data_IF_722087422677
#
_entry.id   IF_722087422677
#
_cell.length_a   1.000
_cell.length_b   1.000
_cell.length_c   1.000
_cell.angle_alpha   90.00
_cell.angle_beta   90.00
_cell.angle_gamma   90.00
#
_symmetry.space_group_name_H-M   'P 1'
#
loop_
_entity.id
_entity.type
_entity.pdbx_description
1 polymer ?
#
# COMPACT_ATOMS: atom_id res chain seq x y z
N UNK A 1 -15.69 -21.47 -51.95
CA UNK A 1 -13.77 -21.80 -51.82
C UNK A 1 -13.52 -21.14 -50.70
N UNK A 2 -13.07 -21.31 -49.19
CA UNK A 2 -13.06 -21.46 -48.15
C UNK A 2 -11.20 -21.35 -48.24
N UNK A 3 -10.84 -20.73 -46.67
CA UNK A 3 -9.75 -20.96 -45.76
C UNK A 3 -9.98 -20.16 -44.82
N UNK A 4 -10.26 -21.44 -43.90
CA UNK A 4 -10.08 -21.67 -42.51
C UNK A 4 -8.80 -21.20 -42.09
N UNK A 5 -8.30 -20.47 -41.24
CA UNK A 5 -7.07 -20.45 -40.27
C UNK A 5 -7.28 -21.20 -39.23
N UNK A 6 -7.49 -22.04 -38.45
CA UNK A 6 -6.84 -22.62 -36.88
C UNK A 6 -5.36 -22.39 -36.89
N UNK A 7 -5.53 -21.49 -35.91
CA UNK A 7 -4.04 -21.55 -34.92
C UNK A 7 -4.38 -21.67 -33.39
N UNK A 8 -4.73 -22.72 -32.53
CA UNK A 8 -4.50 -23.21 -31.60
C UNK A 8 -3.17 -23.32 -31.21
N UNK A 9 -2.67 -21.81 -30.90
CA UNK A 9 -1.40 -21.79 -29.65
C UNK A 9 -1.71 -22.45 -28.19
N UNK A 10 -0.65 -23.83 -27.80
CA UNK A 10 -1.39 -23.94 -26.45
C UNK A 10 0.45 -23.47 -26.21
N UNK A 11 0.01 -22.58 -25.02
CA UNK A 11 0.76 -22.42 -24.20
C UNK A 11 0.31 -21.65 -23.14
N UNK A 12 -0.41 -22.71 -22.55
CA UNK A 12 -0.62 -23.04 -20.67
C UNK A 12 0.34 -24.18 -20.16
N UNK A 13 1.41 -23.56 -19.19
CA UNK A 13 2.36 -24.57 -18.18
C UNK A 13 3.02 -24.38 -17.19
N UNK A 14 3.62 -23.02 -17.33
CA UNK A 14 4.45 -22.46 -16.35
C UNK A 14 4.04 -21.60 -15.66
N UNK A 15 3.36 -20.84 -16.06
CA UNK A 15 2.86 -19.64 -15.11
C UNK A 15 1.80 -19.69 -13.76
N UNK A 16 1.12 -20.93 -13.87
CA UNK A 16 -0.34 -21.34 -12.99
C UNK A 16 0.76 -21.75 -11.55
N UNK A 17 1.93 -22.22 -11.41
CA UNK A 17 2.35 -22.93 -10.45
C UNK A 17 3.46 -21.90 -9.40
N UNK A 18 3.68 -21.13 -10.28
CA UNK A 18 4.46 -20.44 -9.36
C UNK A 18 3.21 -19.38 -8.64
N UNK A 19 2.43 -18.55 -9.21
CA UNK A 19 0.86 -17.85 -8.98
C UNK A 19 0.28 -18.60 -7.80
N UNK A 20 0.29 -19.84 -7.87
CA UNK A 20 -0.52 -21.00 -6.27
C UNK A 20 1.03 -21.04 -5.07
N UNK A 21 2.05 -20.67 -5.46
CA UNK A 21 3.31 -20.71 -4.71
C UNK A 21 3.15 -19.14 -3.85
N UNK A 22 2.90 -18.07 -4.30
CA UNK A 22 3.14 -17.29 -3.92
C UNK A 22 1.61 -16.69 -3.40
N UNK A 23 0.78 -17.49 -3.48
CA UNK A 23 -0.52 -16.95 -2.51
C UNK A 23 -0.38 -17.70 -1.05
N UNK A 24 -0.05 -18.79 -1.29
CA UNK A 24 0.04 -19.66 0.08
C UNK A 24 1.33 -19.26 0.71
N UNK A 25 2.00 -17.85 0.39
CA UNK A 25 3.24 -17.61 1.46
C UNK A 25 2.04 -16.21 1.98
N UNK A 26 1.64 -15.75 1.13
CA UNK A 26 0.68 -14.92 1.62
C UNK A 26 -0.24 -15.34 2.88
N UNK A 27 -0.91 -16.27 2.88
CA UNK A 27 -1.83 -16.96 3.37
C UNK A 27 -1.00 -17.15 5.39
N UNK A 28 0.30 -17.43 4.93
CA UNK A 28 0.56 -18.05 5.83
C UNK A 28 1.10 -16.52 7.19
N UNK A 29 1.13 -15.79 6.34
CA UNK A 29 1.02 -14.38 7.00
C UNK A 29 -0.08 -14.32 7.93
N UNK A 30 -1.56 -14.86 7.39
CA UNK A 30 -2.78 -15.03 8.51
C UNK A 30 -2.78 -15.89 9.54
N UNK A 31 -2.47 -16.77 8.94
CA UNK A 31 -3.36 -17.98 9.79
C UNK A 31 -2.50 -18.73 10.67
N UNK A 32 -1.76 -18.21 11.66
CA UNK A 32 -1.03 -19.91 12.83
C UNK A 32 -1.43 -19.40 13.78
N UNK A 33 -2.27 -20.65 14.45
CA UNK A 33 -2.74 -20.47 15.97
C UNK A 33 -1.79 -20.38 16.71
N UNK A 34 -1.47 -19.73 17.71
CA UNK A 34 -0.42 -20.11 18.61
C UNK A 34 -0.74 -21.55 19.72
N UNK A 35 0.35 -22.14 19.16
CA UNK A 35 -0.16 -23.76 20.26
C UNK A 35 1.14 -23.57 20.71
N UNK A 36 0.91 -23.81 22.37
CA UNK A 36 2.28 -23.52 23.38
C UNK A 36 2.58 -25.36 22.98
N UNK A 37 4.10 -25.00 22.67
CA UNK A 37 5.06 -26.67 22.56
C UNK A 37 5.65 -26.49 24.13
N UNK A 38 5.57 -27.22 24.99
CA UNK A 38 5.90 -27.30 26.40
C UNK A 38 7.54 -28.00 25.73
N UNK A 39 8.73 -27.33 26.70
CA UNK A 39 10.05 -27.74 26.81
C UNK A 39 10.29 -29.12 27.39
N UNK A 40 11.08 -29.92 26.75
CA UNK A 40 11.69 -31.06 27.19
C UNK A 40 13.51 -31.31 26.18
N UNK A 41 14.65 -30.95 26.86
CA UNK A 41 15.53 -31.91 26.38
C UNK A 41 17.05 -30.84 25.99
N UNK A 42 17.36 -30.47 26.89
CA UNK A 42 19.07 -30.13 26.81
C UNK A 42 19.92 -31.17 26.98
N UNK A 43 20.77 -31.56 25.51
CA UNK A 43 21.88 -32.34 26.19
C UNK A 43 23.22 -32.13 24.85
N UNK A 44 24.21 -31.72 25.76
CA UNK A 44 25.38 -31.95 24.90
C UNK A 44 26.47 -30.94 23.98
N UNK A 45 26.84 -29.73 24.50
CA UNK A 45 27.70 -28.88 23.68
C UNK A 45 28.72 -29.83 22.92
N UNK A 46 29.17 -30.15 21.64
CA UNK A 46 30.58 -30.27 21.14
C UNK A 46 30.51 -29.48 20.33
N UNK A 47 32.15 -28.80 20.42
CA UNK A 47 32.78 -27.68 20.20
C UNK A 47 33.47 -28.00 18.67
N UNK A 48 33.09 -27.92 17.22
CA UNK A 48 34.11 -27.58 16.30
C UNK A 48 33.47 -26.27 15.98
N UNK A 49 34.43 -25.74 15.59
CA UNK A 49 34.75 -24.34 14.91
C UNK A 49 34.43 -24.60 13.53
N UNK A 50 33.60 -24.15 12.54
CA UNK A 50 33.46 -24.21 11.37
C UNK A 50 32.44 -22.41 11.00
N UNK A 51 33.11 -21.98 10.60
CA UNK A 51 33.00 -20.87 9.81
C UNK A 51 31.46 -21.09 8.93
N UNK A 52 30.15 -20.49 10.21
CA UNK A 52 29.16 -20.79 9.70
C UNK A 52 28.52 -19.90 8.41
N UNK A 53 28.47 -20.58 7.39
CA UNK A 53 26.87 -20.59 6.97
C UNK A 53 25.54 -21.18 7.52
N UNK A 54 24.71 -20.36 8.43
CA UNK A 54 23.53 -20.55 9.01
C UNK A 54 23.07 -21.80 8.10
N UNK A 55 22.61 -22.53 8.23
CA UNK A 55 21.84 -23.97 7.34
C UNK A 55 20.08 -23.26 7.86
N UNK A 56 20.04 -22.45 7.19
CA UNK A 56 18.34 -21.78 7.37
C UNK A 56 17.68 -23.28 6.47
N UNK A 57 16.61 -23.40 7.78
CA UNK A 57 15.41 -24.63 7.02
C UNK A 57 14.54 -24.03 5.89
N UNK A 58 14.51 -25.26 5.11
CA UNK A 58 13.91 -25.00 4.33
C UNK A 58 12.39 -24.37 4.38
N UNK A 59 11.56 -24.56 5.70
CA UNK A 59 10.36 -23.57 5.90
C UNK A 59 10.80 -22.31 5.91
N UNK A 60 11.65 -21.93 6.39
CA UNK A 60 12.17 -20.80 6.82
C UNK A 60 12.76 -19.91 5.44
N UNK A 61 13.53 -20.58 4.74
CA UNK A 61 13.53 -20.36 3.27
C UNK A 61 12.26 -19.75 2.40
N UNK A 62 11.67 -20.45 2.17
CA UNK A 62 10.03 -20.52 1.85
C UNK A 62 9.33 -19.52 2.14
N UNK A 63 9.68 -19.47 3.61
CA UNK A 63 8.61 -18.09 4.01
C UNK A 63 9.44 -16.80 3.67
N UNK A 64 10.32 -16.41 3.29
CA UNK A 64 11.49 -15.43 3.56
C UNK A 64 11.38 -15.42 2.40
N UNK A 65 11.72 -16.17 1.27
CA UNK A 65 11.42 -16.07 -0.28
C UNK A 65 9.97 -15.83 -0.76
N UNK A 66 9.04 -16.14 -0.28
CA UNK A 66 7.64 -15.66 0.00
C UNK A 66 6.91 -14.74 0.04
N UNK A 67 7.97 -14.12 1.06
CA UNK A 67 7.20 -12.50 1.52
C UNK A 67 8.46 -11.50 0.47
N UNK A 68 9.77 -11.94 0.18
CA UNK A 68 10.53 -11.36 -0.30
C UNK A 68 9.79 -10.93 -2.21
N UNK A 69 9.40 -12.20 -2.46
CA UNK A 69 8.36 -11.95 -3.65
C UNK A 69 7.29 -11.13 -3.71
N UNK A 70 6.39 -11.33 -2.74
CA UNK A 70 5.31 -10.16 -1.82
C UNK A 70 5.81 -8.48 -2.38
N UNK A 71 6.72 -8.62 -1.56
CA UNK A 71 6.74 -7.25 -1.25
C UNK A 71 7.83 -6.66 -2.11
N UNK A 72 8.47 -7.56 -2.85
CA UNK A 72 9.15 -7.28 -4.80
C UNK A 72 8.37 -7.05 -5.50
N UNK A 73 7.09 -7.28 -5.68
CA UNK A 73 6.26 -7.25 -6.96
C UNK A 73 4.72 -7.64 -6.84
N UNK A 74 4.19 -6.49 -7.12
CA UNK A 74 2.36 -6.41 -6.88
C UNK A 74 2.04 -7.44 -7.46
N UNK A 75 1.05 -8.30 -7.09
CA UNK A 75 -0.29 -8.91 -7.18
C UNK A 75 -1.34 -8.15 -8.00
N UNK A 76 -1.79 -7.96 -9.27
CA UNK A 76 -2.67 -7.96 -10.07
C UNK A 76 -4.13 -8.15 -9.40
N UNK A 77 -5.05 -7.41 -8.56
CA UNK A 77 -5.95 -7.84 -8.38
C UNK A 77 -7.04 -7.14 -8.90
N UNK A 78 -8.29 -8.09 -9.03
CA UNK A 78 -9.25 -7.47 -9.65
C UNK A 78 -10.33 -6.16 -9.24
N UNK A 79 -10.53 -5.46 -9.69
CA UNK A 79 -11.72 -4.29 -9.78
C UNK A 79 -13.22 -5.02 -9.71
N UNK A 80 -13.94 -5.55 -8.10
CA UNK A 80 -14.76 -5.82 -8.28
C UNK A 80 -16.31 -4.70 -7.75
N UNK A 81 -15.74 -3.76 -7.45
CA UNK A 81 -17.10 -2.48 -7.14
C UNK A 81 -16.47 -1.25 -8.09
N UNK A 82 -17.65 -0.59 -8.36
CA UNK A 82 -17.94 0.49 -9.14
C UNK A 82 -18.71 1.97 -8.40
N UNK A 83 -17.84 2.62 -8.92
CA UNK A 83 -18.82 4.21 -7.92
C UNK A 83 -20.05 3.88 -8.25
N UNK A 84 -20.70 3.94 -9.82
CA UNK A 84 -21.75 3.94 -9.80
C UNK A 84 -23.17 2.72 -9.17
N UNK A 85 -22.27 1.67 -8.50
CA UNK A 85 -22.59 0.91 -7.68
C UNK A 85 -23.77 1.65 -6.37
N UNK A 86 -22.96 2.71 -6.09
CA UNK A 86 -22.98 3.38 -5.07
C UNK A 86 -23.17 4.80 -5.17
N UNK A 87 -24.11 4.82 -6.52
CA UNK A 87 -24.86 6.21 -7.28
C UNK A 87 -23.74 7.10 -7.01
N UNK A 88 -23.05 7.00 -7.46
CA UNK A 88 -21.91 8.18 -7.75
C UNK A 88 -21.65 7.78 -9.25
N UNK A 89 -21.71 9.13 -10.05
CA UNK A 89 -21.34 9.08 -11.40
C UNK A 89 -19.45 9.04 -11.49
N UNK A 90 -19.25 8.68 -12.72
CA UNK A 90 -17.69 8.87 -12.84
C UNK A 90 -17.12 8.83 -14.15
N UNK A 91 -15.93 9.00 -14.34
CA UNK A 91 -15.37 8.76 -15.44
C UNK A 91 -14.14 8.08 -15.31
N UNK A 92 -13.66 7.15 -16.73
CA UNK A 92 -12.73 6.35 -16.35
C UNK A 92 -11.64 7.38 -17.43
N UNK A 93 -10.47 7.72 -16.40
CA UNK A 93 -9.37 8.64 -16.58
C UNK A 93 -8.22 7.84 -17.10
N UNK A 94 -7.08 8.47 -17.48
CA UNK A 94 -5.98 7.73 -17.97
C UNK A 94 -4.74 9.25 -17.84
N UNK A 95 -3.76 8.73 -17.54
CA UNK A 95 -3.13 10.12 -17.24
C UNK A 95 -1.07 9.28 -17.46
N UNK A 96 -0.08 9.98 -17.90
CA UNK A 96 1.24 9.43 -17.31
C UNK A 96 1.51 9.89 -16.09
N UNK A 97 2.36 8.42 -15.26
CA UNK A 97 2.52 9.16 -14.45
C UNK A 97 3.97 10.20 -14.84
N UNK A 98 4.91 10.38 -13.21
CA UNK A 98 6.02 11.76 -14.02
C UNK A 98 7.01 10.92 -14.66
N UNK A 99 6.98 9.49 -15.09
CA UNK A 99 8.23 8.84 -16.03
C UNK A 99 7.41 8.54 -16.95
N UNK A 100 6.30 8.73 -17.51
CA UNK A 100 5.53 8.36 -18.22
C UNK A 100 4.88 6.77 -18.38
N UNK A 101 4.68 6.24 -17.19
CA UNK A 101 3.75 4.98 -17.13
C UNK A 101 2.56 5.23 -16.83
N UNK A 102 1.20 5.08 -17.98
CA UNK A 102 0.37 4.75 -18.33
C UNK A 102 -0.63 4.34 -16.47
N UNK A 103 -1.01 5.08 -15.91
CA UNK A 103 -2.09 5.02 -15.22
C UNK A 103 -3.39 5.40 -15.43
N UNK A 104 -4.21 4.46 -14.74
CA UNK A 104 -5.94 4.22 -15.02
C UNK A 104 -6.75 4.32 -13.51
N UNK A 105 -7.68 5.07 -14.06
CA UNK A 105 -8.06 5.92 -12.49
C UNK A 105 -9.55 5.69 -12.76
N UNK A 106 -10.33 6.59 -11.77
CA UNK A 106 -11.47 7.52 -11.63
C UNK A 106 -11.45 8.83 -11.51
N UNK A 107 -12.28 9.72 -12.25
CA UNK A 107 -12.66 10.92 -11.46
C UNK A 107 -14.35 11.14 -11.22
N UNK A 108 -14.67 10.70 -9.93
CA UNK A 108 -15.67 10.96 -9.21
C UNK A 108 -16.49 12.35 -9.49
N UNK A 109 -17.31 13.03 -10.26
CA UNK A 109 -17.21 14.41 -9.97
C UNK A 109 -18.35 14.56 -8.98
N UNK A 110 -18.65 15.70 -7.96
CA UNK A 110 -19.36 16.33 -7.53
C UNK A 110 -19.29 17.94 -7.31
N UNK A 111 -20.52 18.64 -7.16
CA UNK A 111 -20.72 19.94 -7.26
C UNK A 111 -20.28 20.90 -6.06
N UNK A 112 -19.19 20.99 -6.41
CA UNK A 112 -17.94 21.70 -5.56
C UNK A 112 -16.76 22.26 -6.28
N UNK A 113 -15.72 23.51 -5.32
CA UNK A 113 -14.49 23.36 -5.78
C UNK A 113 -13.35 22.71 -4.41
N UNK A 114 -13.82 21.69 -4.44
CA UNK A 114 -12.95 20.76 -3.34
C UNK A 114 -12.52 19.95 -3.95
N UNK A 115 -11.13 18.73 -4.26
CA UNK A 115 -10.36 17.65 -4.59
C UNK A 115 -10.07 16.86 -3.55
N UNK A 116 -10.40 15.67 -3.99
CA UNK A 116 -9.04 14.83 -3.01
C UNK A 116 -8.40 13.66 -3.73
N UNK A 117 -7.59 13.55 -3.71
CA UNK A 117 -7.20 12.38 -4.06
C UNK A 117 -6.35 11.09 -3.46
N UNK A 118 -7.05 9.98 -3.99
CA UNK A 118 -6.55 8.89 -3.16
C UNK A 118 -5.20 7.96 -4.13
N UNK A 119 -4.32 7.94 -3.04
CA UNK A 119 -3.29 6.37 -3.34
C UNK A 119 -3.52 5.23 -2.11
N UNK A 120 -3.87 4.68 -2.88
CA UNK A 120 -4.23 3.07 -2.51
C UNK A 120 -2.89 2.41 -1.59
N UNK A 121 -3.02 1.27 -1.05
CA UNK A 121 -1.77 0.37 -0.29
C UNK A 121 -1.72 -0.64 -1.25
N UNK A 122 -0.73 -1.16 -0.54
CA UNK A 122 -0.37 -2.52 -1.64
C UNK A 122 -1.05 -3.52 -0.84
N UNK A 123 -1.85 -4.81 -1.50
CA UNK A 123 -1.74 -5.10 -2.67
C UNK A 123 -2.73 -4.60 -3.50
N UNK A 124 -3.63 -3.49 -2.67
CA UNK A 124 -5.28 -3.06 -2.98
C UNK A 124 -4.46 -2.85 -4.39
N UNK A 125 -6.04 -1.86 -5.24
CA UNK A 125 -6.52 -1.15 -6.35
C UNK A 125 -7.17 -0.16 -5.88
N UNK A 126 -7.44 1.09 -6.65
CA UNK A 126 -8.51 2.32 -7.11
C UNK A 126 -9.37 1.18 -5.72
N UNK A 127 -10.26 0.50 -5.81
CA UNK A 127 -11.17 -0.35 -5.44
C UNK A 127 -11.38 -0.80 -3.88
N UNK A 128 -9.85 -1.25 -3.82
CA UNK A 128 -9.49 -1.72 -2.13
C UNK A 128 -9.04 -3.02 -2.95
N UNK A 129 -9.44 -4.11 -2.27
CA UNK A 129 -9.25 -5.37 -2.54
C UNK A 129 -9.81 -6.41 -2.33
N UNK A 130 -10.01 -7.92 -2.62
CA UNK A 130 -10.41 -8.89 -2.72
C UNK A 130 -10.32 -10.12 -1.82
N UNK A 131 -10.29 -9.70 -0.39
CA UNK A 131 -9.62 -10.68 0.57
C UNK A 131 -10.61 -11.57 0.67
N UNK A 132 -11.87 -11.32 0.30
CA UNK A 132 -12.72 -12.68 0.75
C UNK A 132 -13.37 -13.80 -0.36
N UNK A 133 -12.06 -13.48 -1.49
CA UNK A 133 -12.03 -14.48 -2.74
C UNK A 133 -11.15 -15.22 -2.86
N UNK A 134 -10.86 -17.03 -3.15
CA UNK A 134 -9.47 -16.84 -3.61
C UNK A 134 -9.39 -16.50 -4.95
N UNK A 135 -8.58 -16.52 -5.54
CA UNK A 135 -6.97 -16.59 -4.90
C UNK A 135 -6.54 -15.51 -3.58
N UNK A 136 -7.15 -14.60 -3.68
CA UNK A 136 -7.01 -13.72 -3.06
C UNK A 136 -6.92 -13.52 -1.37
N UNK A 137 -7.66 -14.67 -0.68
CA UNK A 137 -8.22 -14.81 0.44
C UNK A 137 -6.81 -14.50 1.78
N UNK A 138 -6.33 -13.92 1.83
CA UNK A 138 -5.69 -13.43 2.76
C UNK A 138 -5.65 -11.90 3.32
N UNK A 139 -4.86 -11.66 4.37
CA UNK A 139 -5.36 -10.44 4.99
C UNK A 139 -6.23 -10.12 6.29
N UNK A 140 -6.62 -11.44 6.76
CA UNK A 140 -8.16 -11.37 7.53
C UNK A 140 -8.72 -12.41 6.70
N UNK A 141 -9.04 -12.48 5.64
CA UNK A 141 -10.02 -12.93 4.59
C UNK A 141 -11.56 -12.39 4.86
N UNK A 142 -12.16 -10.82 4.40
CA UNK A 142 -12.82 -10.12 3.96
C UNK A 142 -12.34 -9.06 2.98
N UNK A 143 -13.06 -8.26 3.11
CA UNK A 143 -13.06 -7.25 1.55
C UNK A 143 -12.57 -5.90 1.99
N UNK A 144 -11.12 -5.45 1.65
CA UNK A 144 -11.07 -4.28 1.60
C UNK A 144 -12.08 -3.35 0.74
N UNK A 145 -12.97 -2.44 0.86
CA UNK A 145 -13.64 -1.42 0.33
C UNK A 145 -13.70 -0.19 0.22
N UNK A 146 -13.26 0.64 -0.70
CA UNK A 146 -13.23 1.87 -0.50
C UNK A 146 -14.41 2.71 -0.63
N UNK A 147 -15.27 2.49 -1.59
CA UNK A 147 -16.42 2.82 -1.98
C UNK A 147 -17.15 3.46 -1.33
N UNK A 148 -17.27 2.57 0.27
CA UNK A 148 -18.51 3.63 0.69
C UNK A 148 -17.61 4.98 1.60
N UNK A 149 -16.06 4.71 2.07
CA UNK A 149 -16.03 5.98 2.06
C UNK A 149 -15.75 7.11 0.98
N UNK A 150 -15.69 7.01 -0.20
CA UNK A 150 -15.67 7.78 -1.28
C UNK A 150 -16.81 8.01 -1.37
N UNK A 151 -18.10 7.61 -1.32
CA UNK A 151 -19.66 7.52 -1.29
C UNK A 151 -19.67 8.51 -0.12
N UNK A 152 -19.14 8.72 0.78
CA UNK A 152 -19.79 9.41 2.54
C UNK A 152 -19.05 11.02 1.91
N UNK A 153 -17.09 10.72 1.03
CA UNK A 153 -16.26 12.43 0.54
C UNK A 153 -17.54 12.75 -0.39
N UNK A 154 -17.49 12.31 -0.99
CA UNK A 154 -18.39 12.53 -2.30
C UNK A 154 -19.84 13.31 -1.86
N UNK A 155 -20.75 12.48 -1.12
CA UNK A 155 -21.77 12.97 -0.58
C UNK A 155 -21.40 14.40 0.35
N UNK A 156 -20.38 14.77 1.23
CA UNK A 156 -19.68 15.72 1.64
C UNK A 156 -19.44 17.00 0.87
N UNK A 157 -19.41 17.05 -0.84
CA UNK A 157 -19.14 17.73 -1.97
C UNK A 157 -17.59 17.30 -2.12
N UNK A 158 -16.76 16.29 -2.33
CA UNK A 158 -15.70 16.11 -2.24
C UNK A 158 -15.52 15.47 -4.14
N UNK A 159 -14.81 16.12 -5.03
CA UNK A 159 -14.41 15.53 -6.05
C UNK A 159 -13.25 14.50 -5.88
N UNK A 160 -13.36 13.15 -6.48
CA UNK A 160 -12.47 12.56 -5.99
C UNK A 160 -11.94 12.38 -7.28
N UNK A 161 -10.27 12.12 -7.47
CA UNK A 161 -9.24 11.31 -8.23
C UNK A 161 -8.94 9.97 -7.57
N UNK A 162 -9.30 8.53 -7.83
CA UNK A 162 -8.55 7.44 -7.35
C UNK A 162 -7.92 6.76 -8.59
N UNK A 163 -7.05 6.02 -8.78
CA UNK A 163 -6.55 5.84 -9.78
C UNK A 163 -5.37 4.06 -9.07
N UNK A 164 -5.47 3.17 -9.64
CA UNK A 164 -4.05 2.24 -9.23
C UNK A 164 -3.06 2.29 -9.64
N UNK A 165 -2.10 2.48 -8.68
CA UNK A 165 -0.48 2.86 -8.65
C UNK A 165 -0.01 2.08 -9.89
N UNK A 166 1.21 2.00 -10.90
CA UNK A 166 2.25 1.19 -10.91
C UNK A 166 1.90 -0.22 -10.79
N UNK A 167 2.06 -0.96 -11.66
CA UNK A 167 2.01 -2.38 -11.16
C UNK A 167 0.74 -3.10 -10.75
N UNK A 168 0.25 -2.53 -10.27
CA UNK A 168 -1.18 -2.78 -9.75
C UNK A 168 -2.63 -2.54 -10.56
N UNK A 169 -3.69 -2.96 -10.04
CA UNK A 169 -4.81 -3.05 -11.01
C UNK A 169 -4.75 -2.92 -12.54
N UNK A 170 -5.84 -1.68 -13.37
CA UNK A 170 -4.99 -1.37 -14.45
C UNK A 170 -3.79 -1.10 -14.78
N UNK A 171 -3.64 0.02 -14.22
CA UNK A 171 -2.39 0.56 -14.70
C UNK A 171 -1.43 0.03 -15.48
N UNK A 172 -0.41 0.47 -16.21
CA UNK A 172 0.96 0.22 -16.71
C UNK A 172 1.77 -0.84 -15.53
N UNK A 173 2.73 -1.57 -15.82
CA UNK A 173 3.82 -2.03 -15.47
C UNK A 173 5.05 -0.98 -15.40
N UNK A 174 5.53 -0.32 -14.89
CA UNK A 174 6.43 0.39 -14.38
C UNK A 174 7.70 -0.12 -13.64
N UNK A 175 8.84 0.28 -14.06
CA UNK A 175 10.44 -0.36 -13.18
C UNK A 175 10.34 -1.88 -13.23
N UNK A 176 10.17 -2.38 -14.25
CA UNK A 176 10.60 -4.06 -14.75
C UNK A 176 9.34 -4.61 -13.61
N UNK A 177 8.16 -4.38 -13.39
CA UNK A 177 7.50 -4.91 -12.22
C UNK A 177 7.54 -4.29 -10.92
N UNK A 178 8.86 -3.98 -10.74
CA UNK A 178 8.84 -4.44 -9.38
C UNK A 178 8.21 -3.02 -8.57
N UNK A 179 8.05 -3.32 -7.03
CA UNK A 179 7.45 -1.98 -6.28
C UNK A 179 9.07 -1.43 -5.41
N UNK A 180 9.09 -0.26 -5.34
CA UNK A 180 9.74 0.03 -4.57
C UNK A 180 9.28 0.79 -3.17
N UNK A 181 8.37 0.42 -2.65
CA UNK A 181 7.66 0.82 -0.96
C UNK A 181 7.86 2.57 -0.98
N UNK A 182 7.46 3.63 -2.42
CA UNK A 182 7.35 4.80 -2.72
C UNK A 182 8.15 5.50 -3.40
N UNK A 183 9.19 4.70 -3.27
CA UNK A 183 10.74 5.53 -3.82
C UNK A 183 10.97 4.88 -6.14
N UNK A 184 9.72 4.39 -5.82
CA UNK A 184 9.53 4.35 -7.18
C UNK A 184 7.96 5.09 -7.94
N UNK A 185 6.69 4.49 -6.75
CA UNK A 185 5.37 5.07 -7.09
C UNK A 185 5.55 6.52 -6.38
N UNK A 186 6.15 7.47 -5.96
CA UNK A 186 5.82 8.48 -5.96
C UNK A 186 5.81 9.26 -6.97
N UNK A 187 6.06 8.79 -8.21
CA UNK A 187 6.09 9.42 -9.50
C UNK A 187 4.46 9.04 -10.37
N UNK A 188 3.98 8.32 -9.51
CA UNK A 188 1.95 8.16 -9.91
C UNK A 188 1.60 9.24 -9.23
N UNK A 189 2.18 9.41 -7.78
CA UNK A 189 1.47 10.35 -7.10
C UNK A 189 1.47 12.44 -7.72
N UNK A 190 2.74 12.37 -8.28
CA UNK A 190 3.27 13.73 -8.84
C UNK A 190 2.24 13.23 -10.52
N UNK A 191 2.14 12.41 -10.86
CA UNK A 191 1.23 12.38 -12.48
C UNK A 191 -0.09 12.78 -11.68
N UNK A 192 -0.65 12.12 -10.92
CA UNK A 192 -2.22 12.25 -10.80
C UNK A 192 -2.28 13.57 -10.19
N UNK A 193 -1.13 14.72 -9.34
CA UNK A 193 -1.29 15.71 -9.30
C UNK A 193 -1.35 17.24 -10.43
N UNK A 194 -0.40 16.42 -11.44
CA UNK A 194 -0.20 17.29 -12.54
C UNK A 194 -1.49 16.74 -13.71
N UNK A 195 -2.16 15.82 -13.17
CA UNK A 195 -3.34 15.53 -13.90
C UNK A 195 -4.52 16.46 -13.70
N UNK A 196 -4.85 16.29 -12.50
CA UNK A 196 -5.62 17.03 -11.80
C UNK A 196 -5.58 18.71 -12.33
N UNK A 197 -4.11 19.06 -12.32
CA UNK A 197 -3.88 20.79 -12.44
C UNK A 197 -4.24 20.81 -14.07
N UNK A 198 -4.07 19.75 -14.79
CA UNK A 198 -4.20 19.79 -16.43
C UNK A 198 -5.58 19.95 -17.00
N UNK A 199 -6.48 19.34 -16.01
CA UNK A 199 -8.11 19.24 -16.12
C UNK A 199 -8.66 20.90 -15.91
N UNK A 200 -9.79 21.42 -16.74
CA UNK A 200 -10.51 22.93 -16.37
C UNK A 200 -11.21 22.09 -15.31
N UNK A 201 -11.87 21.76 -15.18
CA UNK A 201 -12.68 21.49 -14.69
C UNK A 201 -12.17 20.88 -12.71
N UNK A 202 -10.44 21.23 -12.26
CA UNK A 202 -10.16 19.95 -11.46
C UNK A 202 -9.13 21.31 -11.37
N UNK A 203 -8.44 21.82 -12.19
CA UNK A 203 -6.91 22.49 -11.51
C UNK A 203 -7.00 23.82 -10.73
N UNK A 204 -8.38 24.40 -10.51
CA UNK A 204 -8.25 25.34 -9.58
C UNK A 204 -9.16 24.97 -8.06
N UNK A 205 -9.38 23.79 -7.86
CA UNK A 205 -9.58 23.00 -6.61
C UNK A 205 -9.17 23.00 -5.75
N UNK A 206 -9.47 23.03 -4.67
CA UNK A 206 -8.56 23.12 -3.14
C UNK A 206 -8.60 21.89 -3.06
N UNK A 207 -6.77 21.30 -3.29
CA UNK A 207 -7.02 19.64 -3.33
C UNK A 207 -6.17 19.07 -1.53
N UNK A 208 -6.54 18.12 -1.78
CA UNK A 208 -6.21 17.36 -0.30
C UNK A 208 -5.26 16.04 -0.77
N UNK A 209 -5.03 15.69 -0.13
CA UNK A 209 -4.61 13.36 -0.89
C UNK A 209 -5.37 12.93 0.85
N UNK A 210 -5.43 11.78 0.27
CA UNK A 210 -5.67 10.58 1.26
C UNK A 210 -5.35 9.44 0.71
N UNK A 211 -4.24 9.51 1.25
CA UNK A 211 -2.70 8.48 1.25
C UNK A 211 -2.68 6.78 2.03
N UNK A 212 -2.80 5.88 1.82
CA UNK A 212 -3.01 4.51 2.72
C UNK A 212 -1.34 3.90 2.36
N UNK A 213 -0.89 3.31 3.44
CA UNK A 213 0.13 2.66 3.02
C UNK A 213 1.20 2.60 2.08
N UNK A 214 1.76 2.38 1.30
CA UNK A 214 2.06 2.13 0.46
C UNK A 214 1.92 3.58 -0.30
N UNK A 215 0.45 4.44 -0.72
CA UNK A 215 0.39 5.27 -1.14
C UNK A 215 0.99 6.71 0.00
N UNK A 216 0.81 6.17 1.15
CA UNK A 216 1.22 7.69 2.05
C UNK A 216 3.04 7.46 2.02
N UNK A 217 3.73 6.21 1.92
CA UNK A 217 5.10 6.29 1.72
C UNK A 217 5.56 7.20 0.15
N UNK A 218 4.73 6.83 -0.80
CA UNK A 218 4.94 7.38 -2.03
C UNK A 218 4.53 8.79 -1.92
N UNK A 219 3.32 9.50 -1.11
CA UNK A 219 3.30 11.06 -1.17
C UNK A 219 4.34 11.59 -0.32
N UNK A 220 4.87 10.64 0.84
CA UNK A 220 5.55 11.28 1.48
C UNK A 220 7.42 11.38 0.72
N UNK A 221 7.83 10.43 0.05
CA UNK A 221 8.90 10.27 -1.01
C UNK A 221 8.93 11.77 -1.52
N UNK A 222 7.54 11.37 -2.71
CA UNK A 222 7.50 12.77 -3.50
C UNK A 222 7.46 13.71 -3.07
N UNK A 223 6.80 14.17 -1.70
CA UNK A 223 7.29 15.51 -0.96
C UNK A 223 8.71 15.71 -0.72
N UNK A 224 9.36 15.20 -0.80
CA UNK A 224 10.96 14.92 -0.45
C UNK A 224 11.56 15.33 -1.43
N UNK A 225 11.32 14.57 -2.48
CA UNK A 225 11.89 14.62 -4.05
C UNK A 225 11.54 15.88 -4.96
N UNK A 226 10.44 16.41 -4.68
CA UNK A 226 9.71 17.19 -5.32
C UNK A 226 8.47 18.17 -4.88
N UNK A 227 8.96 18.81 -3.99
CA UNK A 227 8.09 19.93 -2.67
C UNK A 227 7.29 20.82 -3.86
N UNK A 228 8.02 21.36 -4.41
CA UNK A 228 7.18 22.36 -5.73
C UNK A 228 5.75 21.87 -6.04
N UNK A 229 5.88 20.38 -5.92
CA UNK A 229 4.65 19.72 -6.90
C UNK A 229 3.38 19.74 -5.35
N UNK A 230 3.94 19.66 -4.03
CA UNK A 230 2.89 20.00 -3.76
C UNK A 230 2.50 20.80 -2.79
N UNK A 231 3.27 22.01 -2.89
CA UNK A 231 2.88 23.54 -2.42
C UNK A 231 1.76 23.87 -2.75
N UNK A 232 0.53 23.78 -3.34
CA UNK A 232 -0.31 24.07 -2.91
C UNK A 232 -1.78 22.54 -2.33
N UNK A 233 -1.07 21.94 -1.85
CA UNK A 233 -1.83 20.74 -1.08
C UNK A 233 -2.21 21.65 0.13
N UNK A 234 -3.43 21.10 0.57
CA UNK A 234 -4.24 22.19 1.42
C UNK A 234 -3.87 20.98 2.47
N UNK A 235 -3.69 19.57 2.74
CA UNK A 235 -3.83 18.40 3.88
C UNK A 235 -3.92 17.49 3.13
N UNK A 236 -3.65 16.55 4.16
CA UNK A 236 -3.15 14.90 4.04
C UNK A 236 -4.25 14.12 5.38
N UNK A 237 -4.30 13.12 4.52
CA UNK A 237 -5.05 11.98 5.68
C UNK A 237 -3.42 10.86 4.92
N UNK A 238 -2.97 10.67 6.12
CA UNK A 238 -2.00 9.42 5.94
C UNK A 238 -2.43 7.90 6.69
N UNK A 239 -2.90 7.29 6.31
CA UNK A 239 -4.12 6.24 6.90
C UNK A 239 -2.70 4.63 6.83
N UNK A 240 -2.23 3.91 8.20
CA UNK A 240 -1.19 3.43 8.21
C UNK A 240 0.07 3.67 7.52
N UNK A 241 1.25 4.65 7.41
CA UNK A 241 2.32 4.61 7.21
C UNK A 241 2.92 3.54 7.59
N UNK A 242 3.72 2.90 6.81
CA UNK A 242 4.81 1.77 7.53
C UNK A 242 6.09 2.12 7.03
N UNK A 243 6.99 1.73 7.60
CA UNK A 243 8.43 1.86 7.57
C UNK A 243 8.53 0.40 7.26
N UNK A 244 9.02 -0.27 5.65
CA UNK A 244 9.03 -1.61 5.15
C UNK A 244 10.09 -2.11 6.43
N UNK A 245 10.84 -1.21 6.78
CA UNK A 245 11.99 -2.47 7.71
C UNK A 245 12.01 -2.69 9.02
N UNK A 246 10.81 -2.01 9.28
CA UNK A 246 9.99 -2.39 10.68
C UNK A 246 9.06 -3.41 10.86
N UNK A 247 8.64 -3.27 9.03
CA UNK A 247 7.34 -4.33 8.59
C UNK A 247 7.82 -5.69 8.88
N UNK A 248 8.89 -5.81 8.19
CA UNK A 248 9.92 -6.89 7.75
C UNK A 248 10.26 -7.26 9.50
N UNK A 249 11.23 -6.73 9.72
CA UNK A 249 11.19 -6.94 11.22
C UNK A 249 10.27 -7.31 12.38
N UNK A 250 9.40 -7.40 12.41
CA UNK A 250 7.95 -7.36 12.71
C UNK A 250 7.50 -8.85 12.40
N UNK A 251 7.36 -8.85 11.26
CA UNK A 251 7.28 -10.35 10.40
C UNK A 251 8.20 -11.35 11.06
N UNK A 252 9.58 -11.38 11.02
CA UNK A 252 10.86 -12.44 11.39
C UNK A 252 10.70 -12.40 12.66
N UNK A 253 10.40 -11.14 13.49
CA UNK A 253 10.13 -11.96 14.97
C UNK A 253 8.71 -12.71 15.60
N UNK A 254 7.62 -12.20 14.65
CA UNK A 254 6.90 -13.02 14.86
C UNK A 254 6.85 -14.53 14.34
N UNK A 255 7.52 -14.59 13.19
CA UNK A 255 8.13 -15.94 13.22
C UNK A 255 9.29 -16.80 13.96
N UNK A 256 9.77 -15.87 14.66
CA UNK A 256 10.65 -16.16 15.12
C UNK A 256 12.14 -16.80 15.05
N UNK A 257 12.62 -16.15 13.59
CA UNK A 257 13.35 -16.39 12.64
C UNK A 257 14.29 -15.46 12.84
N UNK A 258 15.48 -15.95 13.26
CA UNK A 258 17.04 -15.73 13.85
C UNK A 258 17.69 -14.56 12.56
N UNK A 259 18.24 -13.62 12.57
CA UNK A 259 18.74 -12.92 11.54
C UNK A 259 17.77 -12.87 10.42
N UNK A 260 16.41 -12.58 10.43
CA UNK A 260 15.56 -12.99 9.49
C UNK A 260 15.59 -11.63 8.42
N UNK A 261 16.01 -10.64 9.25
CA UNK A 261 15.69 -8.94 8.11
C UNK A 261 16.77 -9.04 7.41
N UNK A 262 18.33 -9.69 7.84
CA UNK A 262 19.41 -10.25 6.71
C UNK A 262 19.21 -10.95 5.95
N UNK A 263 18.39 -11.79 6.44
CA UNK A 263 17.83 -12.86 5.23
C UNK A 263 16.97 -12.02 4.20
N UNK A 264 15.89 -11.62 4.74
CA UNK A 264 14.93 -11.08 3.89
C UNK A 264 15.68 -9.83 2.90
N UNK A 265 16.55 -9.17 3.76
CA UNK A 265 17.28 -8.32 2.84
C UNK A 265 18.05 -8.28 1.75
N UNK A 266 18.55 -9.35 1.54
CA UNK A 266 19.69 -10.32 0.89
C UNK A 266 18.84 -10.69 -0.43
N UNK A 267 17.20 -11.44 0.01
CA UNK A 267 16.58 -12.09 -1.02
C UNK A 267 15.52 -10.98 -2.07
N UNK A 268 15.36 -9.78 -1.22
CA UNK A 268 14.64 -8.69 -1.55
C UNK A 268 15.69 -7.97 -2.08
N UNK A 269 16.81 -7.52 -2.22
CA UNK A 269 18.00 -7.11 -3.24
C UNK A 269 18.25 -7.77 -4.61
N UNK A 270 17.95 -9.02 -4.00
CA UNK A 270 18.32 -9.79 -5.37
C UNK A 270 17.51 -9.22 -6.34
N UNK A 271 15.39 -9.33 -5.69
CA UNK A 271 15.09 -9.07 -6.66
C UNK A 271 14.55 -7.94 -7.46
N UNK A 272 14.92 -6.60 -6.29
CA UNK A 272 14.88 -5.56 -6.72
C UNK A 272 15.71 -4.52 -7.04
N UNK A 273 16.64 -5.03 -6.66
CA UNK A 273 18.16 -3.90 -6.58
C UNK A 273 18.13 -2.99 -5.48
N UNK A 274 17.40 -3.02 -4.29
CA UNK A 274 17.53 -2.25 -3.60
C UNK A 274 17.30 -3.13 -2.23
N UNK A 275 18.19 -2.61 -1.21
CA UNK A 275 18.03 -2.90 0.42
C UNK A 275 16.93 -2.08 1.22
N UNK A 276 16.68 -2.70 2.23
CA UNK A 276 15.36 -2.41 2.84
C UNK A 276 15.77 -0.80 3.43
N UNK A 277 17.11 -0.45 3.30
CA UNK A 277 17.24 0.54 4.13
C UNK A 277 17.49 1.68 2.89
N UNK A 278 17.16 1.42 1.65
CA UNK A 278 17.40 2.38 0.81
C UNK A 278 15.55 3.07 0.07
N UNK A 279 14.71 1.83 0.44
CA UNK A 279 13.19 1.99 0.22
C UNK A 279 12.36 3.33 0.88
N UNK A 280 12.79 3.17 2.02
CA UNK A 280 12.16 4.60 2.79
C UNK A 280 12.85 5.32 4.04
N UNK A 281 13.83 6.35 3.52
CA UNK A 281 14.86 6.99 5.18
C UNK A 281 13.45 7.47 5.74
N UNK A 282 13.31 7.29 7.54
CA UNK A 282 13.07 8.26 7.95
C UNK A 282 12.71 9.53 8.30
N UNK A 283 13.96 10.10 7.69
CA UNK A 283 13.95 11.53 7.02
C UNK A 283 13.71 11.86 5.88
N UNK A 284 12.77 11.51 5.06
CA UNK A 284 11.99 11.74 4.75
C UNK A 284 10.56 12.32 4.81
N UNK A 285 10.51 12.22 6.04
CA UNK A 285 8.85 12.34 6.58
C UNK A 285 9.29 13.89 7.14
N UNK A 286 10.58 14.07 7.73
CA UNK A 286 10.82 15.84 7.37
C UNK A 286 10.36 16.59 6.56
N UNK A 287 10.27 16.05 5.07
CA UNK A 287 9.59 17.08 4.11
C UNK A 287 8.03 17.15 3.97
N UNK A 288 7.35 16.79 5.26
CA UNK A 288 6.37 16.96 5.06
C UNK A 288 5.90 18.01 6.15
N UNK A 289 5.12 18.78 5.13
CA UNK A 289 5.19 20.39 6.43
C UNK A 289 3.39 20.52 6.29
N UNK A 290 2.45 20.19 5.27
CA UNK A 290 1.25 19.86 4.96
C UNK A 290 0.34 19.85 6.17
N UNK A 291 -0.43 20.20 6.49
CA UNK A 291 -1.85 19.77 7.73
C UNK A 291 -1.68 17.78 7.61
N UNK A 292 -1.47 17.28 8.67
CA UNK A 292 -1.51 15.95 8.08
C UNK A 292 -2.16 15.15 9.65
N UNK A 293 -3.13 14.31 9.55
CA UNK A 293 -4.15 13.22 10.07
C UNK A 293 -3.25 11.77 9.56
N UNK A 294 -2.75 11.37 10.70
CA UNK A 294 -2.14 10.14 10.73
C UNK A 294 -2.95 9.23 11.30
N UNK A 295 -2.85 8.28 11.06
CA UNK A 295 -4.14 7.04 11.46
C UNK A 295 -3.60 5.61 10.98
N UNK A 296 -3.58 5.08 12.63
CA UNK A 296 -3.12 3.43 12.65
C UNK A 296 -3.51 2.57 13.27
N UNK A 297 -4.09 1.46 13.05
CA UNK A 297 -4.38 0.24 13.91
C UNK A 297 -3.40 0.33 15.07
N UNK A 298 -3.90 0.12 16.40
CA UNK A 298 -2.95 0.23 17.42
C UNK A 298 -2.08 -0.96 17.51
N UNK A 299 -2.91 -2.00 17.50
CA UNK A 299 -2.54 -3.46 17.27
C UNK A 299 -2.00 -4.23 16.47
N UNK A 300 -1.75 -3.41 15.19
CA UNK A 300 -1.39 -3.80 14.12
C UNK A 300 -0.13 -5.06 14.72
N UNK A 301 -0.56 -6.08 13.86
CA UNK A 301 0.62 -7.39 14.31
C UNK A 301 2.06 -7.35 12.96
N UNK A 302 1.81 -6.42 12.12
CA UNK A 302 2.78 -6.14 11.18
C UNK A 302 3.62 -4.60 11.50
N UNK A 303 3.08 -4.18 12.64
CA UNK A 303 3.98 -3.41 12.58
C UNK A 303 4.20 -2.66 14.37
N UNK A 304 4.61 -1.67 14.51
CA UNK A 304 4.57 -1.07 16.15
C UNK A 304 4.48 0.12 16.28
N UNK A 305 3.52 0.25 17.05
CA UNK A 305 3.13 1.60 17.91
C UNK A 305 4.00 2.65 17.57
N UNK A 306 5.02 2.10 18.51
CA UNK A 306 6.36 3.27 18.44
C UNK A 306 7.29 3.50 17.03
N UNK A 307 6.99 2.93 16.23
CA UNK A 307 7.18 3.33 14.73
C UNK A 307 6.72 4.11 13.95
N UNK A 308 5.26 4.03 14.09
CA UNK A 308 3.87 4.75 13.82
C UNK A 308 3.83 6.30 14.57
N UNK A 309 4.36 6.29 15.75
CA UNK A 309 4.84 7.81 16.73
C UNK A 309 5.91 7.58 16.24
N UNK A 310 7.45 7.42 15.90
CA UNK A 310 8.61 8.12 14.91
C UNK A 310 7.90 8.61 13.96
N UNK A 311 7.18 8.17 13.17
CA UNK A 311 7.12 8.64 11.98
C UNK A 311 6.44 10.48 11.95
N UNK A 312 5.02 10.04 13.03
CA UNK A 312 4.38 11.03 13.55
C UNK A 312 5.15 12.07 13.82
N UNK A 313 6.37 11.79 14.72
CA UNK A 313 7.08 12.84 15.62
C UNK A 313 8.02 13.68 14.47
N UNK A 314 8.51 12.56 13.48
CA UNK A 314 9.43 13.58 12.34
C UNK A 314 8.49 14.14 11.42
N UNK A 315 7.14 14.30 11.23
CA UNK A 315 6.77 14.83 10.55
C UNK A 315 7.03 16.60 10.84
N UNK A 316 7.10 17.54 9.82
CA UNK A 316 7.90 18.61 10.18
C UNK A 316 6.25 19.89 9.91
N UNK A 317 5.23 19.11 9.64
CA UNK A 317 3.84 19.52 10.17
C UNK A 317 3.77 20.68 11.20
N UNK A 318 2.91 21.94 11.07
CA UNK A 318 2.96 22.34 12.39
C UNK A 318 1.16 21.59 12.77
N UNK A 319 0.73 21.57 12.13
CA UNK A 319 -0.62 20.84 12.16
C UNK A 319 -0.88 19.77 12.01
N UNK A 320 -0.17 18.82 12.69
CA UNK A 320 -0.32 17.64 13.14
C UNK A 320 -1.58 16.64 14.02
N UNK A 321 -2.11 15.69 13.97
CA UNK A 321 -2.73 14.63 14.32
C UNK A 321 -2.55 13.03 14.21
N UNK A 322 -2.34 12.73 15.60
CA UNK A 322 -2.22 11.12 15.61
C UNK A 322 -3.39 10.77 16.18
N UNK A 323 -4.34 9.72 15.26
CA UNK A 323 -5.30 9.02 15.74
C UNK A 323 -5.23 7.62 15.34
N UNK A 324 -5.70 6.63 16.98
CA UNK A 324 -5.31 5.33 17.20
C UNK A 324 -6.52 4.76 17.05
N UNK A 325 -6.72 3.46 15.76
CA UNK A 325 -7.46 2.87 15.76
C UNK A 325 -7.70 1.92 16.35
N UNK A 326 -8.81 1.48 17.28
CA UNK A 326 -8.52 0.69 18.51
C UNK A 326 -9.76 -0.78 17.98
N UNK A 327 -9.98 -1.36 18.56
CA UNK A 327 -10.91 -2.71 18.55
C UNK A 327 -10.59 -3.62 17.40
N UNK A 328 -9.66 -3.81 17.05
CA UNK A 328 -9.13 -4.51 15.71
C UNK A 328 -7.50 -5.03 15.83
N UNK A 329 -6.55 -6.27 15.50
CA UNK A 329 -5.19 -6.09 15.14
C UNK A 329 -5.31 -6.45 13.73
N UNK A 330 -6.22 -6.16 12.99
CA UNK A 330 -6.10 -6.56 11.72
C UNK A 330 -5.65 -5.53 10.47
N UNK A 331 -5.01 -5.24 9.94
CA UNK A 331 -4.58 -4.01 9.07
C UNK A 331 -5.23 -3.46 7.95
N UNK A 332 -6.06 -4.36 7.88
CA UNK A 332 -7.00 -4.25 6.47
C UNK A 332 -8.59 -3.41 7.19
N UNK A 333 -9.02 -4.06 7.87
CA UNK A 333 -9.44 -3.27 9.00
C UNK A 333 -9.29 -2.54 9.18
N UNK A 334 -8.64 -1.57 9.05
CA UNK A 334 -7.95 -0.33 9.56
C UNK A 334 -8.23 0.49 7.82
N UNK A 335 -8.38 -0.13 7.08
CA UNK A 335 -8.81 0.53 5.37
C UNK A 335 -10.26 0.81 5.47
N UNK A 336 -11.03 -0.34 5.87
CA UNK A 336 -12.65 -0.12 6.46
C UNK A 336 -12.90 0.81 7.16
N UNK A 337 -12.25 1.26 7.45
CA UNK A 337 -12.60 2.15 8.92
C UNK A 337 -13.34 3.28 8.85
N UNK A 338 -12.75 4.54 8.55
CA UNK A 338 -13.66 5.65 7.85
C UNK A 338 -14.56 5.27 6.94
N UNK A 339 -14.75 4.04 6.11
CA UNK A 339 -16.29 4.14 5.45
C UNK A 339 -17.24 4.01 6.41
N UNK A 340 -17.08 3.14 7.91
CA UNK A 340 -17.70 3.23 9.16
C UNK A 340 -17.76 4.37 9.82
N UNK A 341 -16.75 5.23 10.11
CA UNK A 341 -16.45 5.98 11.30
C UNK A 341 -16.06 7.44 10.79
N UNK A 342 -16.29 8.04 9.32
CA UNK A 342 -16.09 9.32 9.05
C UNK A 342 -15.78 10.25 9.61
N UNK A 343 -16.52 10.77 10.75
CA UNK A 343 -16.19 12.02 10.55
C UNK A 343 -15.27 12.98 11.48
N UNK A 344 -14.76 12.05 11.80
CA UNK A 344 -12.84 12.62 12.23
C UNK A 344 -12.20 12.84 10.53
N UNK A 345 -12.23 12.20 9.88
CA UNK A 345 -11.92 12.45 8.39
C UNK A 345 -12.77 13.35 7.65
N UNK A 346 -14.28 13.86 7.62
CA UNK A 346 -14.66 14.50 7.21
C UNK A 346 -14.41 16.27 8.37
N UNK A 347 -14.47 15.84 9.51
CA UNK A 347 -13.86 17.46 9.84
C UNK A 347 -12.51 17.67 9.48
N UNK A 348 -11.27 16.88 9.29
CA UNK A 348 -10.39 16.96 9.18
C UNK A 348 -10.23 17.75 7.79
N UNK A 349 -10.21 17.27 6.86
CA UNK A 349 -10.85 17.62 5.63
C UNK A 349 -11.64 19.16 5.46
N UNK A 350 -12.98 19.15 6.22
CA UNK A 350 -13.57 20.53 6.15
C UNK A 350 -12.41 22.07 6.43
N UNK A 351 -12.01 21.50 7.87
CA UNK A 351 -11.06 22.37 8.13
C UNK A 351 -10.08 22.70 7.30
N UNK A 352 -9.44 22.17 6.83
CA UNK A 352 -8.44 22.67 5.73
C UNK A 352 -8.92 22.95 4.36
N UNK A 353 -10.07 22.59 3.90
CA UNK A 353 -10.86 22.97 2.53
C UNK A 353 -11.70 23.47 2.70
N UNK A 354 -12.11 24.31 3.37
CA UNK A 354 -12.87 25.43 3.80
C UNK A 354 -12.63 26.78 2.81
N UNK A 355 -13.51 27.71 1.91
CA UNK A 355 -13.35 28.44 1.97
C UNK A 355 -13.30 29.71 2.88
N UNK A 356 -11.88 29.98 3.06
CA UNK A 356 -11.56 31.27 3.86
C UNK A 356 -12.53 32.43 3.17
#
# INVERSE_FOLDING_TARGET
MGNQYDTTVQHEGAASNSRRQLLKAGAALATLPITAVSAANAQAVDNQTTTGATVTDAKTEEFINGMADLMAHSTRTPILRWPNEYGMDYEEIFFPAMDGVTIEGWFIPADSDRLLIFNHPMPCNRYGYPGHLDPWKNFGGFEANFLPEYKILHDAGYNIITYDMRNHGRSGTGSGGVNGHGVLEYRDVIGSLRYAKSRLDTKDMKTALYSRCLGANATVVGMHQHPEEFSHIKAMVALQPVTPAVFVQTAMENQKIANGVDLFDAAFHKRTGYHLVDVWPMEYAKSVTVPTLVAQVRNDFLTKPSNVQEIYDTLSSKDKKLFWIEGTDQRFEGYNYFGRNPQLVLDWFATHTSVA
#
